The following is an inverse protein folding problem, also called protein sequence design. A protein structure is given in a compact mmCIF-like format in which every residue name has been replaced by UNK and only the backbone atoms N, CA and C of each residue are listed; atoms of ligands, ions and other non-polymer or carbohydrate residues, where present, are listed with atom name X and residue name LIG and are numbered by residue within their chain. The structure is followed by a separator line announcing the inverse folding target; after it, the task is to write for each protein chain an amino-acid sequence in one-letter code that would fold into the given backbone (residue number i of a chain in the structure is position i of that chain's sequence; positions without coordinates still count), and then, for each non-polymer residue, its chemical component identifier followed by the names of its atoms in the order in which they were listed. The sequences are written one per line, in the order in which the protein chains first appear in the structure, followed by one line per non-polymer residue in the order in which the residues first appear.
data_IF_171662615319
#
_entry.id   IF_171662615319
#
_cell.length_a   1.000
_cell.length_b   1.000
_cell.length_c   1.000
_cell.angle_alpha   90.00
_cell.angle_beta   90.00
_cell.angle_gamma   90.00
#
_symmetry.space_group_name_H-M   'P 1'
#
loop_
_entity.id
_entity.type
_entity.pdbx_description
1 polymer ?
#
# COMPACT_ATOMS: atom_id res chain seq x y z
N UNK A 1 -20.48 -62.57 21.97
CA UNK A 1 -19.25 -62.09 21.86
C UNK A 1 -19.24 -60.48 22.06
N UNK A 2 -18.37 -60.16 23.12
CA UNK A 2 -18.78 -58.24 23.20
C UNK A 2 -17.30 -58.30 22.30
N UNK A 3 -18.16 -57.03 21.70
CA UNK A 3 -16.85 -56.67 20.75
C UNK A 3 -16.49 -55.72 22.11
N UNK A 4 -14.70 -55.70 21.95
CA UNK A 4 -13.91 -55.12 22.18
C UNK A 4 -14.19 -53.20 22.30
N UNK A 5 -14.13 -52.49 23.02
CA UNK A 5 -14.04 -51.34 23.22
C UNK A 5 -12.36 -50.57 23.51
N UNK A 6 -12.45 -50.22 22.32
CA UNK A 6 -11.18 -49.86 21.95
C UNK A 6 -10.95 -48.11 23.18
N UNK A 7 -10.52 -48.25 24.11
CA UNK A 7 -9.82 -46.92 24.90
C UNK A 7 -9.84 -45.98 23.64
N UNK A 8 -10.68 -44.55 24.24
CA UNK A 8 -10.41 -43.47 23.58
C UNK A 8 -9.86 -42.96 24.58
N UNK A 9 -8.41 -42.58 23.71
CA UNK A 9 -7.32 -41.32 24.31
C UNK A 9 -7.89 -39.63 23.94
N UNK A 10 -7.69 -39.48 25.07
CA UNK A 10 -7.92 -37.82 25.15
C UNK A 10 -6.91 -37.00 25.27
N UNK A 11 -7.50 -35.79 24.99
CA UNK A 11 -6.06 -34.64 25.66
C UNK A 11 -6.10 -34.36 26.87
N UNK A 12 -4.83 -33.31 26.98
CA UNK A 12 -5.35 -32.84 28.78
C UNK A 12 -6.50 -32.25 29.16
N UNK A 13 -7.41 -31.81 28.44
CA UNK A 13 -8.91 -31.36 28.90
C UNK A 13 -9.64 -32.06 29.20
N UNK A 14 -9.42 -33.86 28.86
CA UNK A 14 -10.13 -34.92 29.07
C UNK A 14 -11.69 -34.74 28.11
N UNK A 15 -11.67 -34.29 27.01
CA UNK A 15 -12.78 -34.27 26.43
C UNK A 15 -12.90 -34.80 24.74
N UNK A 16 -11.26 -33.47 24.01
CA UNK A 16 -11.13 -33.51 22.97
C UNK A 16 -10.11 -35.17 22.82
N UNK A 17 -10.41 -35.94 21.50
CA UNK A 17 -9.47 -37.06 21.24
C UNK A 17 -7.61 -36.18 21.15
N UNK A 18 -7.25 -37.65 21.33
CA UNK A 18 -5.58 -37.45 21.49
C UNK A 18 -5.67 -36.98 19.99
N UNK A 19 -5.84 -37.71 19.18
CA UNK A 19 -5.45 -37.45 17.48
C UNK A 19 -5.76 -36.09 17.41
N UNK A 20 -7.04 -35.31 17.45
CA UNK A 20 -7.27 -34.07 17.59
C UNK A 20 -6.42 -33.13 18.12
N UNK A 21 -6.12 -33.24 19.16
CA UNK A 21 -5.04 -32.63 19.99
C UNK A 21 -3.45 -32.66 19.64
N UNK A 22 -3.11 -33.99 18.90
CA UNK A 22 -1.81 -33.61 18.33
C UNK A 22 -1.89 -33.16 17.08
N UNK A 23 -3.14 -32.87 16.38
CA UNK A 23 -3.37 -32.35 14.56
C UNK A 23 -2.74 -30.64 15.05
N UNK A 24 -2.94 -30.20 13.86
CA UNK A 24 -2.84 -28.65 13.77
C UNK A 24 -4.33 -28.03 14.71
N UNK A 25 -3.78 -27.41 15.71
CA UNK A 25 -4.80 -26.91 16.52
C UNK A 25 -5.91 -25.84 15.91
N UNK A 26 -5.27 -24.69 15.41
CA UNK A 26 -6.13 -23.87 14.48
C UNK A 26 -7.07 -24.78 13.49
N UNK A 27 -7.19 -25.72 13.33
CA UNK A 27 -8.10 -26.79 12.20
C UNK A 27 -9.59 -27.50 13.12
N UNK A 28 -9.10 -27.47 14.42
CA UNK A 28 -9.80 -28.35 15.94
C UNK A 28 -11.05 -27.24 16.35
N UNK A 29 -11.70 -27.44 17.20
CA UNK A 29 -12.34 -26.62 18.21
C UNK A 29 -11.49 -25.86 18.92
N UNK A 30 -10.22 -25.93 19.53
CA UNK A 30 -9.32 -25.51 20.49
C UNK A 30 -9.57 -25.98 21.69
N UNK A 31 -8.63 -25.61 22.59
CA UNK A 31 -8.22 -25.81 23.88
C UNK A 31 -9.72 -25.52 24.73
N UNK A 32 -10.79 -26.17 25.36
CA UNK A 32 -11.71 -25.95 25.52
C UNK A 32 -13.13 -25.52 25.16
N UNK A 33 -12.89 -25.74 23.83
CA UNK A 33 -13.62 -25.49 22.84
C UNK A 33 -13.85 -23.92 22.04
N UNK A 34 -12.68 -22.99 22.19
CA UNK A 34 -12.56 -21.34 22.16
C UNK A 34 -13.17 -20.88 20.51
N UNK A 35 -12.89 -22.43 19.67
CA UNK A 35 -12.89 -21.59 18.30
C UNK A 35 -13.67 -22.72 17.76
N UNK A 36 -14.84 -23.21 18.42
CA UNK A 36 -15.85 -23.81 18.12
C UNK A 36 -16.98 -23.06 17.36
N UNK A 37 -16.91 -21.14 17.62
CA UNK A 37 -18.09 -20.32 16.67
C UNK A 37 -16.90 -19.56 15.99
N UNK A 38 -15.52 -19.73 16.42
CA UNK A 38 -14.86 -19.15 15.24
C UNK A 38 -14.58 -19.33 13.76
N UNK A 39 -15.49 -19.62 13.10
CA UNK A 39 -15.70 -20.34 11.55
C UNK A 39 -15.28 -19.76 10.57
N UNK A 40 -13.93 -18.65 10.30
CA UNK A 40 -13.98 -17.61 9.40
C UNK A 40 -13.98 -18.21 7.78
N UNK A 41 -14.39 -17.50 6.82
CA UNK A 41 -14.07 -18.73 5.45
C UNK A 41 -12.47 -18.19 4.99
N UNK A 42 -12.44 -19.02 3.96
CA UNK A 42 -11.02 -19.03 3.35
C UNK A 42 -11.46 -17.96 1.97
N UNK A 43 -10.26 -16.90 2.29
CA UNK A 43 -10.70 -16.13 1.34
C UNK A 43 -9.52 -15.70 0.72
N UNK A 44 -9.24 -15.53 -0.33
CA UNK A 44 -7.79 -14.41 -1.21
C UNK A 44 -7.42 -13.02 -0.37
N UNK A 45 -6.87 -12.13 -0.15
CA UNK A 45 -6.41 -11.16 -0.02
C UNK A 45 -7.43 -10.50 -0.59
N UNK A 46 -7.51 -10.21 -1.90
CA UNK A 46 -8.78 -9.54 -2.55
C UNK A 46 -9.92 -9.72 -1.95
N UNK A 47 -10.54 -11.00 -2.07
CA UNK A 47 -11.83 -11.25 -1.37
C UNK A 47 -12.12 -10.63 -0.31
N UNK A 48 -11.06 -10.39 0.88
CA UNK A 48 -11.63 -10.34 1.92
C UNK A 48 -10.99 -8.26 2.24
N UNK A 49 -10.60 -7.99 1.60
CA UNK A 49 -9.64 -6.38 1.47
C UNK A 49 -11.18 -5.74 0.94
N UNK A 50 -11.60 -6.07 -0.69
CA UNK A 50 -11.94 -5.60 -1.75
C UNK A 50 -13.71 -5.12 -0.84
N UNK A 51 -14.45 -5.24 -0.66
CA UNK A 51 -15.55 -5.24 -0.16
C UNK A 51 -15.71 -4.08 0.90
N UNK A 52 -14.87 -3.85 1.81
CA UNK A 52 -14.33 -3.32 2.64
C UNK A 52 -13.37 -1.79 2.80
N UNK A 53 -12.58 -2.02 1.25
CA UNK A 53 -11.72 -1.00 0.69
C UNK A 53 -11.35 0.12 0.89
N UNK A 54 -12.75 0.54 0.18
CA UNK A 54 -12.92 2.03 0.32
C UNK A 54 -13.70 2.55 1.92
N UNK A 55 -13.93 1.77 2.81
CA UNK A 55 -14.75 2.21 3.51
C UNK A 55 -13.47 2.60 4.94
N UNK A 56 -12.78 0.92 4.42
CA UNK A 56 -11.71 1.20 5.78
C UNK A 56 -10.31 2.60 5.55
N UNK A 57 -10.44 2.95 4.15
CA UNK A 57 -9.32 3.74 3.79
C UNK A 57 -9.96 5.11 4.36
N UNK A 58 -11.35 5.29 4.61
CA UNK A 58 -12.13 6.54 4.55
C UNK A 58 -11.53 6.42 5.97
N UNK A 59 -12.01 5.64 7.06
CA UNK A 59 -11.46 5.62 8.33
C UNK A 59 -10.15 5.64 8.64
N UNK A 60 -9.56 5.16 7.96
CA UNK A 60 -8.01 5.23 7.90
C UNK A 60 -7.48 6.65 8.17
N UNK A 61 -8.14 7.17 6.76
CA UNK A 61 -7.53 8.82 6.44
C UNK A 61 -8.55 9.93 7.69
N UNK A 62 -9.60 9.32 8.50
CA UNK A 62 -10.22 10.15 9.80
C UNK A 62 -9.73 9.81 10.72
N UNK A 63 -9.22 8.52 11.02
CA UNK A 63 -8.25 8.63 11.89
C UNK A 63 -6.61 9.09 12.43
N UNK A 64 -6.29 8.79 10.97
CA UNK A 64 -4.74 9.94 10.90
C UNK A 64 -4.93 11.45 11.20
N UNK A 65 -6.09 12.02 10.94
CA UNK A 65 -5.97 12.99 10.83
C UNK A 65 -7.10 13.65 11.99
N UNK A 66 -7.63 12.91 13.21
CA UNK A 66 -7.85 12.96 14.04
C UNK A 66 -7.54 12.38 15.40
N UNK A 67 -7.16 11.28 15.69
CA UNK A 67 -6.36 10.74 16.04
C UNK A 67 -4.98 11.06 16.50
N UNK A 68 -4.80 11.46 17.54
CA UNK A 68 -2.88 12.37 18.03
C UNK A 68 -1.94 10.98 17.89
N UNK A 69 -2.23 10.09 18.44
CA UNK A 69 -1.37 8.65 18.60
C UNK A 69 -1.34 7.75 16.53
N UNK A 70 -2.43 8.28 16.03
CA UNK A 70 -2.78 7.95 14.90
C UNK A 70 -1.34 8.50 13.96
N UNK A 71 -1.68 9.94 14.34
CA UNK A 71 -0.68 10.96 13.22
C UNK A 71 0.37 10.98 13.85
N UNK A 72 1.16 10.73 14.77
CA UNK A 72 2.09 11.04 15.50
C UNK A 72 3.50 9.47 14.69
N UNK A 73 2.25 8.17 15.26
CA UNK A 73 2.84 6.98 14.50
C UNK A 73 2.74 7.22 12.95
N UNK A 74 2.35 8.24 12.15
CA UNK A 74 2.62 8.35 10.70
C UNK A 74 3.74 9.17 10.41
N UNK A 75 3.80 10.08 11.27
CA UNK A 75 5.21 10.91 11.16
C UNK A 75 6.16 10.44 11.91
N UNK A 76 6.14 9.85 12.44
CA UNK A 76 7.66 8.83 13.24
C UNK A 76 8.04 7.49 11.89
N UNK A 77 6.61 7.47 11.37
CA UNK A 77 7.43 6.30 10.11
C UNK A 77 8.21 7.21 9.03
N UNK A 78 7.86 8.00 8.80
CA UNK A 78 8.07 8.81 7.65
C UNK A 78 9.87 9.34 8.11
N UNK A 79 10.10 9.55 9.56
CA UNK A 79 11.43 10.40 9.88
C UNK A 79 12.34 9.18 10.06
N UNK A 80 11.72 8.12 10.41
CA UNK A 80 12.61 7.00 10.72
C UNK A 80 13.10 6.05 9.26
N UNK A 81 12.27 6.34 8.18
CA UNK A 81 12.24 5.57 6.78
C UNK A 81 13.51 6.70 5.74
N UNK A 82 12.77 7.82 5.78
CA UNK A 82 13.34 8.95 5.22
C UNK A 82 14.41 9.69 5.47
N UNK A 83 14.21 10.06 6.55
CA UNK A 83 14.68 11.20 7.77
C UNK A 83 14.69 12.56 6.96
N UNK A 84 16.19 13.46 6.61
CA UNK A 84 15.89 14.82 6.13
C UNK A 84 16.13 14.75 4.99
N UNK A 85 16.90 13.93 4.41
CA UNK A 85 17.03 13.88 2.70
C UNK A 85 17.00 12.48 2.11
N UNK A 86 16.64 12.28 1.01
CA UNK A 86 16.51 11.31 0.15
C UNK A 86 17.34 11.24 -0.75
N UNK A 87 19.13 10.43 -0.92
CA UNK A 87 19.70 10.94 -1.67
C UNK A 87 19.74 9.47 -2.63
N UNK A 88 20.34 9.95 -3.97
CA UNK A 88 21.09 8.78 -4.86
C UNK A 88 22.19 8.58 -4.05
N UNK A 89 22.52 7.42 -4.13
CA UNK A 89 23.80 5.92 -4.05
C UNK A 89 24.08 5.77 -5.39
N UNK A 90 24.76 6.25 -6.22
CA UNK A 90 25.01 5.68 -7.45
C UNK A 90 26.30 4.51 -7.99
N UNK A 91 26.13 3.14 -7.80
CA UNK A 91 26.27 2.42 -7.78
C UNK A 91 27.40 1.50 -9.08
N UNK A 92 27.38 2.36 -10.25
CA UNK A 92 27.37 1.85 -11.58
C UNK A 92 28.50 0.38 -11.78
N UNK A 93 27.95 -0.80 -12.49
CA UNK A 93 29.33 -1.71 -11.94
C UNK A 93 30.21 -1.32 -13.64
N UNK A 94 31.27 -0.87 -13.05
CA UNK A 94 32.10 -0.56 -13.90
C UNK A 94 32.93 -1.24 -14.52
N UNK A 95 33.40 -2.46 -14.08
CA UNK A 95 33.27 -3.82 -15.07
C UNK A 95 32.52 -4.06 -15.89
N UNK A 96 31.46 -3.76 -16.23
CA UNK A 96 30.52 -4.44 -17.11
C UNK A 96 30.68 -2.90 -18.35
N UNK A 97 30.71 -1.75 -17.51
CA UNK A 97 30.48 -0.62 -18.57
C UNK A 97 32.18 -0.63 -19.01
N UNK A 98 33.44 -1.21 -18.91
CA UNK A 98 34.46 -1.48 -19.10
C UNK A 98 35.29 -0.08 -19.09
N UNK A 99 35.09 0.00 -18.48
CA UNK A 99 35.19 1.77 -17.62
C UNK A 99 36.68 1.75 -16.24
N UNK A 100 37.38 2.41 -16.23
CA UNK A 100 38.40 2.56 -14.90
C UNK A 100 37.67 2.74 -13.56
N UNK A 101 38.30 2.19 -12.68
CA UNK A 101 37.46 2.08 -11.27
C UNK A 101 37.10 3.51 -10.87
N UNK A 102 38.49 4.28 -10.86
CA UNK A 102 38.44 6.13 -10.69
C UNK A 102 37.39 6.44 -11.47
N UNK A 103 37.20 6.09 -12.39
CA UNK A 103 36.24 7.01 -13.67
C UNK A 103 35.19 6.82 -12.93
N UNK A 104 34.82 5.18 -12.86
CA UNK A 104 33.54 5.29 -12.46
C UNK A 104 33.02 6.31 -11.44
N UNK A 105 33.95 6.29 -10.38
CA UNK A 105 33.82 7.14 -8.95
C UNK A 105 33.61 8.35 -9.11
N UNK A 106 34.37 8.96 -10.28
CA UNK A 106 34.11 10.22 -10.75
C UNK A 106 32.48 10.34 -11.32
N UNK A 107 32.32 9.68 -12.51
CA UNK A 107 30.86 9.64 -13.42
C UNK A 107 30.15 9.59 -11.61
N UNK A 108 30.15 8.92 -11.15
CA UNK A 108 29.30 8.83 -9.96
C UNK A 108 28.86 9.83 -9.23
N UNK A 109 30.06 11.11 -8.83
CA UNK A 109 29.47 11.91 -8.40
C UNK A 109 29.25 13.34 -8.91
N UNK A 110 29.48 12.91 -10.66
CA UNK A 110 28.97 13.78 -11.38
C UNK A 110 27.41 13.66 -11.31
N UNK A 111 26.63 12.12 -11.24
CA UNK A 111 25.26 11.50 -11.81
C UNK A 111 24.84 12.14 -10.37
N UNK A 112 25.47 11.69 -9.10
CA UNK A 112 24.26 12.11 -7.69
C UNK A 112 24.64 13.98 -7.66
N UNK A 113 25.60 14.48 -7.57
CA UNK A 113 25.30 16.48 -8.23
C UNK A 113 24.36 16.43 -8.82
N UNK A 114 24.18 16.31 -10.13
CA UNK A 114 22.85 16.79 -11.11
C UNK A 114 21.61 15.87 -10.56
N UNK A 115 21.65 14.68 -9.64
CA UNK A 115 20.03 14.14 -9.46
C UNK A 115 19.89 15.00 -8.11
N UNK A 116 20.80 15.74 -7.24
CA UNK A 116 20.52 16.18 -6.47
C UNK A 116 20.06 17.86 -6.62
N UNK A 117 20.85 18.11 -7.63
CA UNK A 117 19.78 19.63 -8.45
C UNK A 117 18.56 19.73 -9.09
N UNK A 118 18.26 18.32 -9.71
CA UNK A 118 16.81 18.11 -9.71
C UNK A 118 16.05 17.84 -8.79
N UNK A 119 16.52 16.80 -7.97
CA UNK A 119 15.56 16.20 -7.00
C UNK A 119 15.42 17.15 -6.05
N UNK A 120 16.09 18.13 -5.43
CA UNK A 120 15.77 18.93 -4.62
C UNK A 120 16.10 20.42 -5.23
N UNK A 121 15.43 20.61 -6.26
CA UNK A 121 15.26 22.41 -6.91
C UNK A 121 14.09 22.92 -5.57
N UNK A 122 14.84 23.97 -5.58
CA UNK A 122 13.51 25.30 -5.25
C UNK A 122 12.28 25.34 -5.41
N UNK A 123 12.50 25.15 -7.01
CA UNK A 123 11.13 25.54 -8.14
C UNK A 123 10.34 24.38 -8.13
N UNK A 124 10.66 22.81 -7.31
CA UNK A 124 10.31 22.14 -7.48
C UNK A 124 10.18 21.18 -8.84
N UNK A 125 10.63 21.23 -9.96
CA UNK A 125 10.38 20.82 -10.97
C UNK A 125 10.16 18.88 -11.23
N UNK A 126 10.19 18.54 -10.63
CA UNK A 126 10.45 17.22 -10.34
C UNK A 126 8.78 16.89 -10.14
N UNK A 127 8.06 18.03 -9.11
CA UNK A 127 6.59 17.43 -9.35
C UNK A 127 5.71 18.23 -10.18
N UNK A 128 4.94 17.87 -11.15
CA UNK A 128 3.97 17.83 -11.86
C UNK A 128 3.08 19.54 -11.12
N UNK A 129 3.03 19.27 -9.68
CA UNK A 129 1.81 20.60 -9.29
C UNK A 129 2.80 21.20 -8.81
N UNK A 130 4.71 20.76 -8.73
CA UNK A 130 5.32 22.29 -8.22
C UNK A 130 5.25 22.55 -6.72
N UNK A 131 4.47 21.58 -5.73
CA UNK A 131 4.87 21.77 -3.95
C UNK A 131 5.87 20.85 -4.10
N UNK A 132 6.74 19.79 -4.40
CA UNK A 132 7.46 19.02 -3.69
C UNK A 132 8.44 18.63 -4.22
N UNK A 133 9.64 18.88 -3.35
CA UNK A 133 10.91 17.66 -4.16
C UNK A 133 11.05 16.53 -3.82
N UNK A 134 11.45 15.97 -4.11
CA UNK A 134 11.59 13.98 -4.35
C UNK A 134 11.44 13.54 -3.24
N UNK A 135 12.44 14.20 -2.05
CA UNK A 135 12.39 13.94 -0.64
C UNK A 135 10.78 14.07 -0.31
N UNK A 136 10.31 15.85 -0.95
CA UNK A 136 9.21 15.55 0.05
C UNK A 136 8.01 14.64 -0.87
N UNK A 137 7.70 13.91 -1.90
CA UNK A 137 7.42 13.02 -2.50
C UNK A 137 7.51 11.47 -2.10
N UNK A 138 9.07 11.25 -1.75
CA UNK A 138 9.07 9.85 -0.81
C UNK A 138 8.46 10.10 0.31
N UNK A 139 8.65 11.19 1.49
CA UNK A 139 8.29 11.19 2.57
C UNK A 139 6.29 11.37 2.45
N UNK A 140 5.71 11.75 0.77
CA UNK A 140 4.53 11.88 1.09
C UNK A 140 3.77 10.12 0.53
N UNK A 141 4.90 9.28 0.17
CA UNK A 141 4.39 8.14 -0.36
C UNK A 141 4.74 7.22 0.63
N UNK A 142 5.59 7.48 1.77
CA UNK A 142 6.17 6.76 2.69
C UNK A 142 4.65 6.99 4.15
N UNK A 143 4.35 7.78 3.95
CA UNK A 143 3.06 8.15 4.72
C UNK A 143 1.45 7.77 4.44
N UNK A 144 1.10 7.68 2.59
CA UNK A 144 0.29 7.51 2.03
C UNK A 144 0.07 5.50 1.91
N UNK A 145 1.31 4.97 2.08
CA UNK A 145 1.35 3.26 1.91
C UNK A 145 1.18 2.80 3.31
N UNK A 146 1.63 3.75 4.39
CA UNK A 146 1.26 3.20 5.66
C UNK A 146 -0.54 3.32 5.94
N UNK A 147 -0.75 4.54 5.86
CA UNK A 147 -2.40 4.63 6.68
C UNK A 147 -3.44 4.21 4.98
N UNK A 148 -3.05 4.05 3.41
CA UNK A 148 -3.55 3.40 2.58
C UNK A 148 -3.43 1.98 1.88
N UNK A 149 -2.00 1.96 1.99
CA UNK A 149 -1.68 0.37 2.13
C UNK A 149 -0.75 0.39 0.72
N UNK A 150 -0.95 1.71 -0.12
CA UNK A 150 -0.49 1.81 -1.30
C UNK A 150 0.12 3.26 -1.47
N UNK A 151 0.64 3.06 -2.56
CA UNK A 151 0.64 4.91 -3.11
C UNK A 151 0.92 4.71 -5.01
N UNK A 152 0.33 5.62 -5.52
CA UNK A 152 0.28 5.50 -6.94
C UNK A 152 0.69 7.05 -7.69
N UNK A 153 2.05 6.79 -8.81
CA UNK A 153 2.96 7.71 -8.94
C UNK A 153 2.73 7.88 -10.59
N UNK A 154 2.12 8.71 -11.44
CA UNK A 154 2.38 9.02 -12.91
C UNK A 154 3.38 9.54 -12.67
N UNK A 155 4.13 8.72 -14.21
CA UNK A 155 5.42 9.39 -14.79
C UNK A 155 4.96 10.20 -16.01
N UNK A 156 5.50 11.55 -15.81
CA UNK A 156 4.93 12.90 -16.93
C UNK A 156 5.94 13.35 -17.76
N UNK A 157 6.07 13.74 -18.38
CA UNK A 157 7.55 14.37 -19.75
C UNK A 157 6.56 15.77 -19.82
N UNK A 158 7.75 16.92 -19.57
CA UNK A 158 7.58 17.93 -19.76
C UNK A 158 8.21 18.28 -21.29
N UNK A 159 6.92 18.82 -21.97
CA UNK A 159 7.34 19.36 -23.48
C UNK A 159 8.09 20.89 -23.64
N UNK A 160 8.43 21.69 -22.05
CA UNK A 160 8.88 22.63 -22.27
C UNK A 160 10.67 22.59 -23.24
N UNK A 161 11.16 23.40 -23.89
CA UNK A 161 12.60 23.13 -24.11
C UNK A 161 13.03 24.03 -23.31
N UNK A 162 12.90 24.59 -22.43
CA UNK A 162 13.64 25.32 -21.09
C UNK A 162 14.39 24.78 -20.27
N UNK A 163 13.64 23.26 -20.09
CA UNK A 163 14.27 22.32 -18.77
C UNK A 163 15.41 21.33 -19.61
N UNK A 164 16.38 21.31 -18.47
CA UNK A 164 17.30 20.62 -18.83
C UNK A 164 16.53 19.38 -18.60
N UNK A 165 16.34 18.85 -17.54
CA UNK A 165 15.48 17.65 -16.76
C UNK A 165 14.13 17.65 -16.98
N UNK A 166 13.11 17.15 -18.11
CA UNK A 166 11.99 16.76 -18.47
C UNK A 166 11.31 15.87 -17.46
N UNK A 167 11.60 14.95 -17.25
CA UNK A 167 10.81 14.19 -16.00
C UNK A 167 10.19 14.51 -15.18
N UNK A 168 9.38 14.44 -15.38
CA UNK A 168 8.51 14.83 -13.69
C UNK A 168 7.22 13.71 -13.35
N UNK A 169 7.01 13.86 -11.94
CA UNK A 169 6.13 13.25 -11.36
C UNK A 169 4.83 13.55 -10.80
N UNK A 170 3.56 12.94 -11.37
CA UNK A 170 2.26 13.66 -10.55
C UNK A 170 2.10 12.18 -9.59
N UNK A 171 1.99 13.06 -8.44
CA UNK A 171 1.58 11.89 -7.21
C UNK A 171 -0.07 11.92 -7.37
N UNK A 172 -0.73 10.87 -7.42
CA UNK A 172 -2.25 10.08 -7.62
C UNK A 172 -2.51 9.77 -6.53
N UNK A 173 -3.38 10.32 -5.79
CA UNK A 173 -4.65 9.38 -4.76
C UNK A 173 -4.71 7.96 -4.97
N UNK A 174 -4.85 6.95 -4.05
CA UNK A 174 -5.12 5.74 -4.39
C UNK A 174 -6.72 5.99 -4.67
N UNK A 175 -8.02 6.97 -4.12
CA UNK A 175 -8.98 6.92 -3.77
C UNK A 175 -9.56 7.82 -5.26
N UNK A 176 -8.50 8.08 -5.88
CA UNK A 176 -8.86 8.18 -7.47
C UNK A 176 -8.94 6.84 -8.25
N UNK A 177 -8.61 5.78 -8.11
CA UNK A 177 -8.21 4.44 -8.42
C UNK A 177 -9.43 3.92 -8.37
N UNK A 178 -10.05 3.47 -9.02
CA UNK A 178 -11.67 2.85 -8.99
C UNK A 178 -12.16 2.41 -10.73
N UNK A 179 -12.93 1.31 -10.46
CA UNK A 179 -13.73 0.77 -11.68
C UNK A 179 -14.94 1.72 -12.51
N UNK A 180 -14.21 2.15 -13.50
CA UNK A 180 -15.13 4.09 -14.72
C UNK A 180 -16.81 3.22 -14.07
N UNK A 181 -17.05 3.98 -14.27
CA UNK A 181 -18.98 4.36 -12.88
C UNK A 181 -19.37 3.50 -12.32
N UNK A 182 -18.07 3.31 -11.07
CA UNK A 182 -17.85 2.67 -9.73
C UNK A 182 -18.63 1.20 -10.42
N UNK A 183 -18.29 0.67 -11.53
CA UNK A 183 -19.21 -0.73 -11.54
C UNK A 183 -18.50 -1.62 -10.55
N UNK A 184 -19.02 -2.74 -10.05
CA UNK A 184 -18.58 -3.89 -9.36
C UNK A 184 -17.31 -4.69 -9.89
N UNK A 185 -16.30 -5.04 -8.82
CA UNK A 185 -15.28 -5.62 -9.91
C UNK A 185 -15.44 -7.29 -10.70
N UNK A 186 -14.58 -7.38 -11.62
CA UNK A 186 -14.42 -8.31 -12.47
C UNK A 186 -13.49 -9.08 -12.26
N UNK A 187 -13.72 -10.13 -13.02
CA UNK A 187 -12.34 -11.01 -13.51
C UNK A 187 -11.16 -10.35 -13.27
N UNK A 188 -11.14 -9.56 -14.48
CA UNK A 188 -10.08 -8.92 -15.25
C UNK A 188 -10.10 -6.98 -14.93
N UNK A 189 -10.56 -7.00 -14.11
CA UNK A 189 -10.87 -5.52 -13.74
C UNK A 189 -11.41 -5.18 -12.26
N UNK A 190 -10.40 -4.95 -11.58
CA UNK A 190 -10.78 -4.75 -10.21
C UNK A 190 -10.55 -3.78 -9.28
N UNK A 191 -11.08 -2.98 -8.55
CA UNK A 191 -10.85 -1.35 -7.66
C UNK A 191 -10.39 -1.03 -8.59
N UNK A 192 -9.93 -0.74 -9.49
CA UNK A 192 -9.59 0.26 -10.68
C UNK A 192 -8.50 -0.10 -11.18
N UNK A 193 -7.80 -1.51 -11.35
CA UNK A 193 -7.06 -1.87 -11.77
C UNK A 193 -7.25 -3.00 -12.54
N UNK A 194 -6.79 -3.01 -14.18
CA UNK A 194 -7.27 -3.82 -14.94
C UNK A 194 -6.04 -4.71 -15.06
N UNK A 195 -6.22 -6.47 -15.18
CA UNK A 195 -5.42 -7.26 -15.18
C UNK A 195 -5.63 -7.92 -16.60
N UNK A 196 -3.84 -8.62 -16.48
CA UNK A 196 -3.98 -9.88 -17.61
C UNK A 196 -4.35 -11.53 -17.26
N UNK A 197 -4.60 -12.07 -17.64
CA UNK A 197 -5.03 -13.96 -17.30
C UNK A 197 -3.81 -14.38 -16.06
N UNK A 198 -2.92 -13.94 -15.84
CA UNK A 198 -1.72 -14.12 -15.40
C UNK A 198 -1.47 -13.19 -14.23
N UNK A 199 -2.42 -12.17 -14.02
CA UNK A 199 -2.61 -11.33 -12.76
C UNK A 199 -1.84 -10.09 -13.17
N UNK A 200 -0.90 -9.48 -13.75
CA UNK A 200 -0.51 -8.31 -14.18
C UNK A 200 -0.68 -7.77 -14.93
N UNK A 201 -1.13 -6.09 -13.78
CA UNK A 201 -1.30 -5.17 -14.00
C UNK A 201 -1.38 -4.50 -15.35
N UNK A 202 -2.36 -4.43 -16.53
CA UNK A 202 -2.03 -3.46 -17.47
C UNK A 202 -2.01 -2.22 -17.48
N UNK A 203 -2.64 -1.67 -16.44
CA UNK A 203 -2.86 -0.04 -16.35
C UNK A 203 -4.07 0.41 -15.26
N UNK A 204 -4.67 1.61 -14.93
CA UNK A 204 -5.24 2.53 -14.33
C UNK A 204 -6.17 2.66 -14.57
N UNK A 205 -7.46 2.76 -14.03
CA UNK A 205 -8.34 4.19 -14.45
C UNK A 205 -8.56 4.99 -13.18
N UNK A 206 -7.79 5.59 -13.66
CA UNK A 206 -7.85 6.89 -12.76
C UNK A 206 -8.72 8.13 -12.87
N UNK A 207 -9.85 7.90 -11.88
CA UNK A 207 -11.14 9.37 -12.04
C UNK A 207 -10.37 10.75 -12.31
N UNK A 208 -11.44 11.67 -12.89
CA UNK A 208 -10.56 12.77 -12.40
C UNK A 208 -11.11 13.13 -10.60
N UNK A 209 -10.15 14.40 -10.49
CA UNK A 209 -10.14 15.25 -9.08
C UNK A 209 -11.99 15.11 -8.61
N UNK A 210 -12.61 14.72 -7.91
CA UNK A 210 -13.61 14.59 -7.35
C UNK A 210 -14.20 16.01 -6.65
N UNK A 211 -12.96 17.10 -6.53
CA UNK A 211 -13.63 18.12 -5.40
C UNK A 211 -14.73 18.74 -5.93
N UNK A 212 -15.68 19.52 -5.75
CA UNK A 212 -15.82 19.33 -4.26
C UNK A 212 -16.97 18.21 -4.16
N UNK A 213 -17.05 17.48 -4.91
CA UNK A 213 -17.83 15.83 -4.88
C UNK A 213 -19.38 15.70 -5.17
N UNK A 214 -19.82 16.76 -5.72
CA UNK A 214 -21.19 16.52 -6.68
C UNK A 214 -20.76 16.52 -8.10
N UNK A 215 -19.76 16.75 -8.71
CA UNK A 215 -19.46 16.53 -10.20
C UNK A 215 -19.28 15.17 -11.08
N UNK A 216 -20.38 15.18 -12.26
CA UNK A 216 -19.59 13.95 -12.23
C UNK A 216 -18.56 13.29 -12.74
N UNK A 217 -18.08 12.29 -12.39
CA UNK A 217 -16.77 11.56 -12.31
C UNK A 217 -16.55 10.93 -13.32
N UNK A 218 -15.68 11.23 -13.64
CA UNK A 218 -14.95 10.63 -15.15
C UNK A 218 -13.57 9.68 -15.42
N UNK A 219 -13.03 8.97 -15.83
CA UNK A 219 -12.26 8.12 -15.61
C UNK A 219 -11.48 8.17 -17.18
N UNK A 220 -10.22 8.26 -16.49
CA UNK A 220 -8.64 8.20 -17.33
C UNK A 220 -8.29 6.97 -17.60
N UNK A 221 -8.22 6.20 -19.00
CA UNK A 221 -7.44 5.00 -18.72
C UNK A 221 -5.88 5.52 -19.14
N UNK A 222 -4.72 4.53 -17.89
CA UNK A 222 -3.75 5.40 -17.99
C UNK A 222 -2.58 3.78 -18.13
N UNK A 223 -1.77 3.47 -19.13
CA UNK A 223 -1.15 1.87 -19.27
C UNK A 223 -0.41 1.97 -18.24
N UNK A 224 0.32 0.93 -17.75
CA UNK A 224 0.89 0.38 -16.40
C UNK A 224 2.82 1.03 -17.10
N UNK A 225 2.48 0.41 -18.55
CA UNK A 225 4.18 1.19 -19.29
C UNK A 225 3.59 1.56 -20.79
N UNK A 226 4.38 2.50 -21.09
CA UNK A 226 4.47 3.71 -22.39
C UNK A 226 4.98 2.27 -23.51
N UNK A 227 4.58 2.72 -24.76
CA UNK A 227 5.14 2.00 -25.91
C UNK A 227 6.93 1.90 -25.48
N UNK A 228 7.69 0.68 -25.55
CA UNK A 228 8.94 0.79 -25.10
C UNK A 228 9.28 0.42 -23.74
N UNK A 229 8.32 -0.27 -22.90
CA UNK A 229 8.61 -0.49 -21.81
C UNK A 229 8.59 0.34 -20.44
N UNK A 230 8.35 2.12 -20.52
CA UNK A 230 9.03 2.60 -19.76
C UNK A 230 7.81 2.97 -19.14
N UNK A 231 7.47 2.52 -17.89
CA UNK A 231 6.65 2.58 -16.91
C UNK A 231 5.66 4.19 -16.78
N UNK A 232 4.71 4.36 -16.98
CA UNK A 232 3.79 5.82 -17.33
C UNK A 232 3.05 5.67 -15.93
N UNK A 233 2.93 4.40 -14.99
CA UNK A 233 1.69 4.48 -14.18
C UNK A 233 2.55 3.77 -13.45
N UNK A 234 3.07 3.89 -12.00
CA UNK A 234 3.86 3.29 -10.55
C UNK A 234 2.95 2.84 -9.89
N UNK A 235 2.79 1.73 -9.51
CA UNK A 235 1.74 1.31 -8.18
C UNK A 235 2.44 0.89 -7.68
N UNK A 236 2.67 1.21 -6.41
CA UNK A 236 3.32 0.95 -5.36
C UNK A 236 2.98 0.02 -3.86
N UNK A 237 3.23 -0.97 -4.22
CA UNK A 237 2.18 -2.02 -2.27
C UNK A 237 3.11 -2.69 -1.98
N UNK A 238 2.80 -3.73 -1.27
CA UNK A 238 3.73 -4.86 -1.02
C UNK A 238 2.95 -6.35 -0.79
N UNK A 239 2.79 -7.46 -1.76
CA UNK A 239 1.71 -8.01 -2.14
C UNK A 239 2.06 -8.79 -0.95
N UNK A 240 0.78 -9.20 -0.37
CA UNK A 240 1.46 -10.69 0.56
C UNK A 240 0.63 -12.50 0.08
N UNK A 241 -0.16 -11.99 -1.09
CA UNK A 241 -1.07 -13.42 -1.43
C UNK A 241 -0.73 -13.15 -3.52
N UNK A 242 -1.08 -14.07 -3.96
CA UNK A 242 -0.90 -14.14 -5.03
C UNK A 242 -2.15 -13.60 -5.65
N UNK A 243 -2.49 -12.73 -6.87
CA UNK A 243 -4.06 -12.52 -7.23
C UNK A 243 -3.94 -10.74 -6.46
N UNK A 244 -3.95 -10.82 -5.56
CA UNK A 244 -3.46 -9.63 -4.52
C UNK A 244 -3.47 -8.52 -5.90
N UNK A 245 -4.84 -7.09 -5.72
CA UNK A 245 -4.86 -5.98 -7.16
C UNK A 245 -4.46 -4.88 -6.25
N UNK A 246 -4.73 -4.65 -4.87
CA UNK A 246 -4.56 -3.33 -3.94
C UNK A 246 -3.89 -3.75 -2.37
N UNK A 247 -2.92 -2.62 -2.46
CA UNK A 247 -2.37 -2.43 -0.74
C UNK A 247 -3.37 -2.32 0.22
N UNK A 248 -3.37 -3.29 1.40
CA UNK A 248 -3.83 -3.46 2.42
C UNK A 248 -3.32 -2.41 3.71
N UNK A 249 -4.15 -1.23 4.32
CA UNK A 249 -3.53 -0.38 5.09
C UNK A 249 -2.93 -0.71 6.31
N UNK A 250 -1.73 -0.57 7.24
CA UNK A 250 -1.23 -0.83 8.44
C UNK A 250 -2.14 -0.81 9.75
N UNK A 251 -3.17 -0.10 9.44
CA UNK A 251 -4.10 0.47 10.80
C UNK A 251 -5.34 -0.51 10.58
N UNK A 252 -5.71 -1.86 9.57
CA UNK A 252 -6.70 -2.08 9.52
C UNK A 252 -7.18 -3.48 11.26
N UNK A 253 -6.06 -3.91 11.29
CA UNK A 253 -5.98 -4.41 12.43
C UNK A 253 -6.25 -3.72 14.01
N UNK A 254 -5.75 -2.62 14.38
CA UNK A 254 -5.76 -1.71 15.14
C UNK A 254 -7.10 -0.35 15.02
N UNK A 255 -7.64 -0.36 14.07
CA UNK A 255 -8.45 0.96 13.59
C UNK A 255 -9.80 1.10 14.82
N UNK A 256 -10.39 -0.12 14.94
CA UNK A 256 -11.47 -0.10 15.70
C UNK A 256 -11.51 -0.04 17.26
N UNK A 257 -10.03 -0.01 17.43
CA UNK A 257 -9.63 -0.54 19.13
C UNK A 257 -9.27 1.19 18.84
N UNK A 258 -8.19 1.74 18.39
CA UNK A 258 -8.00 3.18 18.50
C UNK A 258 -9.48 3.93 18.66
N UNK A 259 -10.38 3.57 17.58
CA UNK A 259 -11.84 4.24 17.96
C UNK A 259 -12.24 4.22 19.34
N UNK A 260 -12.45 3.11 19.61
CA UNK A 260 -12.99 2.74 20.64
C UNK A 260 -12.23 3.79 21.93
N UNK A 261 -10.99 3.45 22.18
CA UNK A 261 -10.39 4.15 22.81
C UNK A 261 -10.49 6.03 23.06
N UNK A 262 -10.41 6.38 21.98
CA UNK A 262 -11.15 7.90 21.42
C UNK A 262 -12.15 8.01 22.24
N UNK A 263 -13.20 7.27 21.90
CA UNK A 263 -14.82 7.76 22.56
C UNK A 263 -14.74 7.57 23.88
N UNK A 264 -13.95 6.82 24.63
CA UNK A 264 -13.67 6.89 26.09
C UNK A 264 -13.37 7.47 26.79
N UNK A 265 -11.95 7.96 25.92
CA UNK A 265 -11.54 9.13 26.91
C UNK A 265 -12.52 11.06 26.90
N UNK A 266 -13.56 10.94 25.61
CA UNK A 266 -14.20 11.65 25.40
C UNK A 266 -15.90 11.48 26.79
N UNK A 267 -16.42 10.63 26.62
CA UNK A 267 -17.13 10.51 27.84
C UNK A 267 -17.02 10.72 28.93
N UNK A 268 -15.45 10.21 28.73
CA UNK A 268 -15.09 10.07 30.61
C UNK A 268 -14.97 12.34 30.83
N UNK A 269 -14.44 12.68 29.86
CA UNK A 269 -14.03 14.32 29.80
C UNK A 269 -15.41 15.24 30.36
N UNK A 270 -16.30 14.45 29.52
CA UNK A 270 -17.78 14.73 29.58
C UNK A 270 -18.57 14.70 30.46
N UNK A 271 -18.10 13.80 31.70
CA UNK A 271 -18.91 12.51 32.94
C UNK A 271 -17.70 13.75 33.84
N UNK A 272 -16.71 14.43 33.46
CA UNK A 272 -15.78 15.06 34.87
C UNK A 272 -16.76 16.51 34.81
#
# INVERSE_FOLDING_TARGET
MKTPTIPTLLGPDGMTSLREYAGYHGGGSGFGGQLRAWNPPSESVDAALLPNFTRGNARADDLVRNNGYAANAIQLHQDHIVGSFFRLSHRPSWRYLGIGEEEARAFSREVEAAWKEFAEDDCCCIDVERKRTFTMMIREGVAMHAFNGELFVQATWDTSSSRLFRTQFRMVSPKRISNPNNTGDSRNCRAGVQINDSGAALGYYVSEDGYPGWMPQKWTWIPRELPGGRASFIHVFEPVEDGQTRGANVFYSVMEQMKMLDTLQNTQLQSA
#
